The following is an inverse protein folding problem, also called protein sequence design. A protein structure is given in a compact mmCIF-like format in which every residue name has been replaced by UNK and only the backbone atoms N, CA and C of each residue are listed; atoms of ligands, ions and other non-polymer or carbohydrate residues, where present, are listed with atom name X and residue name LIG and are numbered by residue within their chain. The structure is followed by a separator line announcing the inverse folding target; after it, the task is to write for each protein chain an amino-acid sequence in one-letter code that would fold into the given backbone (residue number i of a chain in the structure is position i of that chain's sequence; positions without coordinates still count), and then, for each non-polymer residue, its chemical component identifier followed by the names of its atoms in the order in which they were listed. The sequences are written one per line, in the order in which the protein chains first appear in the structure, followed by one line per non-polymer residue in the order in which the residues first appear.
data_IF_702001722191
#
_entry.id   IF_702001722191
#
_cell.length_a   1.000
_cell.length_b   1.000
_cell.length_c   1.000
_cell.angle_alpha   90.00
_cell.angle_beta   90.00
_cell.angle_gamma   90.00
#
_symmetry.space_group_name_H-M   'P 1'
#
loop_
_entity.id
_entity.type
_entity.pdbx_description
1 polymer ?
#
# COMPACT_ATOMS: atom_id res chain seq x y z
N UNK A 1 1.03 -4.08 28.20
CA UNK A 1 0.61 -4.86 27.04
C UNK A 1 1.94 -5.21 25.95
N UNK A 2 2.12 -6.54 25.91
CA UNK A 2 3.85 -6.50 25.72
C UNK A 2 3.67 -5.94 24.10
N UNK A 3 2.93 -5.80 23.89
CA UNK A 3 2.87 -5.72 21.88
C UNK A 3 2.94 -6.76 20.84
N UNK A 4 2.54 -8.12 21.66
CA UNK A 4 2.98 -9.20 20.53
C UNK A 4 1.39 -9.19 20.15
N UNK A 5 1.60 -9.42 18.83
CA UNK A 5 0.48 -10.22 18.34
C UNK A 5 -0.33 -11.25 18.88
N UNK A 6 -1.85 -11.02 19.20
CA UNK A 6 -2.62 -12.55 19.89
C UNK A 6 -2.89 -13.41 18.96
N UNK A 7 -2.92 -12.88 17.92
CA UNK A 7 -3.17 -13.84 16.53
C UNK A 7 -3.06 -12.82 15.54
N UNK A 8 -2.74 -14.24 14.64
CA UNK A 8 -1.67 -13.72 12.74
C UNK A 8 -2.91 -12.57 12.18
N UNK A 9 -3.87 -12.49 12.43
CA UNK A 9 -5.22 -11.48 11.84
C UNK A 9 -5.11 -10.09 12.20
N UNK A 10 -4.33 -10.09 13.26
CA UNK A 10 -3.84 -9.23 14.04
C UNK A 10 -3.04 -8.09 12.75
N UNK A 11 -2.48 -9.22 11.93
CA UNK A 11 -1.73 -8.38 11.51
C UNK A 11 -1.96 -8.25 10.16
N UNK A 12 -2.75 -8.13 10.09
CA UNK A 12 -3.83 -7.52 8.27
C UNK A 12 -3.74 -6.10 8.92
N UNK A 13 -3.40 -5.31 7.83
CA UNK A 13 -3.64 -3.57 8.18
C UNK A 13 -4.23 -3.50 6.51
N UNK A 14 -5.09 -2.33 6.96
CA UNK A 14 -5.67 -2.08 7.56
C UNK A 14 -6.71 -3.58 8.41
N UNK A 15 -7.12 -3.23 9.58
CA UNK A 15 -7.99 -4.69 10.12
C UNK A 15 -9.43 -4.61 9.53
N UNK A 16 -9.10 -5.54 8.63
CA UNK A 16 -10.44 -5.67 8.39
C UNK A 16 -12.12 -5.61 9.50
N UNK A 17 -12.77 -5.15 9.02
CA UNK A 17 -14.47 -4.97 9.72
C UNK A 17 -14.67 -6.77 10.82
N UNK A 18 -14.53 -7.53 9.43
CA UNK A 18 -15.02 -9.03 9.76
C UNK A 18 -14.09 -10.14 9.27
N UNK A 19 -13.61 -10.97 10.04
CA UNK A 19 -12.60 -11.80 9.54
C UNK A 19 -13.58 -13.23 9.86
N UNK A 20 -13.55 -14.07 9.39
CA UNK A 20 -14.11 -15.61 9.76
C UNK A 20 -13.10 -16.66 9.20
N UNK A 21 -12.55 -17.31 10.28
CA UNK A 21 -11.68 -18.55 9.72
C UNK A 21 -12.72 -19.43 9.70
N UNK A 22 -12.71 -20.84 9.01
CA UNK A 22 -13.47 -21.93 8.71
C UNK A 22 -12.21 -23.06 9.26
N UNK A 23 -12.10 -23.18 10.41
CA UNK A 23 -11.37 -24.53 10.80
C UNK A 23 -11.65 -25.39 10.32
N UNK A 24 -13.01 -25.96 10.04
CA UNK A 24 -13.40 -27.38 10.11
C UNK A 24 -13.15 -27.83 8.22
N UNK A 25 -13.00 -26.63 6.98
CA UNK A 25 -12.52 -27.03 5.89
C UNK A 25 -10.79 -26.75 5.63
N UNK A 26 -10.41 -27.58 4.73
CA UNK A 26 -9.44 -28.07 4.62
C UNK A 26 -8.72 -26.34 3.83
N UNK A 27 -8.04 -25.91 3.96
CA UNK A 27 -7.21 -24.63 3.05
C UNK A 27 -7.17 -24.33 1.82
N UNK A 28 -6.72 -23.27 1.26
CA UNK A 28 -6.80 -23.05 -0.13
C UNK A 28 -4.81 -23.58 -1.08
N UNK A 29 -4.79 -24.34 -1.40
CA UNK A 29 -3.34 -25.21 -1.45
C UNK A 29 -2.83 -23.55 -2.56
N UNK A 30 -1.42 -23.38 -2.09
CA UNK A 30 -0.67 -22.76 -3.91
C UNK A 30 -0.41 -23.23 -4.51
N UNK A 31 -0.84 -22.56 -5.62
CA UNK A 31 -0.45 -23.28 -7.19
C UNK A 31 0.77 -23.64 -7.30
N UNK A 32 0.76 -24.99 -8.01
CA UNK A 32 1.78 -25.78 -8.54
C UNK A 32 2.89 -24.93 -9.31
N UNK A 33 2.42 -24.41 -10.19
CA UNK A 33 2.88 -23.30 -11.39
C UNK A 33 3.44 -21.91 -10.93
N UNK A 34 3.14 -21.63 -9.83
CA UNK A 34 3.06 -20.47 -8.54
C UNK A 34 2.57 -19.45 -9.51
N UNK A 35 1.28 -19.82 -9.86
CA UNK A 35 0.53 -18.66 -11.25
C UNK A 35 -0.75 -18.65 -10.22
N UNK A 36 -0.87 -17.75 -9.77
CA UNK A 36 -2.84 -17.41 -9.51
C UNK A 36 -3.41 -17.08 -11.00
N UNK A 37 -4.59 -17.75 -10.88
CA UNK A 37 -5.26 -17.80 -12.40
C UNK A 37 -6.59 -17.02 -12.13
N UNK A 38 -6.51 -15.69 -12.57
CA UNK A 38 -7.52 -14.48 -12.62
C UNK A 38 -8.50 -14.94 -13.77
N UNK A 39 -9.47 -15.02 -12.75
CA UNK A 39 -11.03 -15.03 -13.92
C UNK A 39 -11.81 -13.78 -13.09
N UNK A 40 -12.83 -13.49 -14.65
CA UNK A 40 -13.46 -12.16 -14.23
C UNK A 40 -15.04 -12.50 -14.18
N UNK A 41 -15.56 -12.58 -13.54
CA UNK A 41 -17.10 -13.16 -13.31
C UNK A 41 -17.78 -12.57 -14.35
N UNK A 42 -18.99 -13.22 -15.46
CA UNK A 42 -19.47 -13.14 -16.58
C UNK A 42 -20.73 -11.99 -15.93
N UNK A 43 -21.30 -11.66 -14.99
CA UNK A 43 -22.06 -11.18 -14.49
C UNK A 43 -21.62 -10.07 -13.33
N UNK A 44 -20.28 -9.41 -13.71
CA UNK A 44 -19.67 -8.27 -13.18
C UNK A 44 -19.87 -7.09 -13.81
N UNK A 45 -20.46 -6.02 -13.18
CA UNK A 45 -20.70 -4.95 -13.94
C UNK A 45 -19.56 -4.30 -14.41
N UNK A 46 -18.16 -4.80 -13.88
CA UNK A 46 -16.88 -4.02 -14.00
C UNK A 46 -16.10 -4.88 -15.37
N UNK A 47 -15.17 -3.46 -15.81
CA UNK A 47 -14.82 -4.24 -17.27
C UNK A 47 -13.40 -4.77 -17.01
N UNK A 48 -13.27 -6.18 -17.83
CA UNK A 48 -12.03 -6.64 -17.13
C UNK A 48 -10.71 -6.26 -16.95
N UNK A 49 -10.73 -4.78 -18.35
CA UNK A 49 -9.39 -4.45 -18.67
C UNK A 49 -9.12 -3.45 -17.35
N UNK A 50 -10.00 -2.60 -16.90
CA UNK A 50 -9.72 -1.79 -15.75
C UNK A 50 -9.75 -2.72 -14.49
N UNK A 51 -10.25 -3.83 -14.03
CA UNK A 51 -10.21 -4.74 -12.95
C UNK A 51 -8.42 -5.49 -13.01
N UNK A 52 -7.99 -5.65 -14.02
CA UNK A 52 -6.95 -6.54 -14.60
C UNK A 52 -5.47 -4.98 -13.99
N UNK A 53 -5.87 -3.65 -14.14
CA UNK A 53 -5.09 -2.75 -14.21
C UNK A 53 -4.88 -2.86 -12.35
N UNK A 54 -6.35 -2.69 -11.67
CA UNK A 54 -6.63 -2.43 -10.37
C UNK A 54 -5.77 -3.77 -9.59
N UNK A 55 -5.26 -4.90 -10.38
CA UNK A 55 -4.88 -6.57 -9.94
C UNK A 55 -3.58 -6.13 -9.55
N UNK A 56 -3.01 -5.72 -11.38
CA UNK A 56 -1.40 -5.45 -11.30
C UNK A 56 -0.76 -4.70 -10.11
N UNK A 57 -1.07 -3.65 -9.67
CA UNK A 57 -0.39 -3.31 -8.40
C UNK A 57 0.02 -3.94 -7.60
N UNK A 58 -0.87 -5.51 -7.46
CA UNK A 58 -0.14 -5.96 -6.14
C UNK A 58 0.75 -7.44 -6.92
N UNK A 59 1.32 -7.21 -8.31
CA UNK A 59 2.15 -8.16 -8.79
C UNK A 59 3.20 -8.39 -8.32
N UNK A 60 3.96 -6.88 -7.71
CA UNK A 60 5.41 -6.79 -7.08
C UNK A 60 5.37 -7.90 -5.68
N UNK A 61 4.59 -7.44 -5.41
CA UNK A 61 4.09 -7.83 -3.90
C UNK A 61 3.82 -9.42 -3.87
N UNK A 62 2.96 -10.09 -4.75
CA UNK A 62 3.10 -11.70 -5.26
C UNK A 62 4.35 -12.12 -5.82
N UNK A 63 5.31 -11.23 -6.59
CA UNK A 63 6.61 -11.87 -7.18
C UNK A 63 7.39 -12.01 -5.65
N UNK A 64 7.44 -11.18 -5.13
CA UNK A 64 8.60 -11.05 -3.84
C UNK A 64 8.00 -12.69 -2.88
N UNK A 65 7.01 -13.53 -2.69
CA UNK A 65 6.78 -14.45 -2.71
C UNK A 65 6.55 -15.80 -3.37
N UNK A 66 7.21 -15.34 -4.69
CA UNK A 66 7.57 -16.17 -5.70
C UNK A 66 6.21 -16.28 -6.18
N UNK A 67 5.49 -15.67 -6.21
CA UNK A 67 3.85 -16.16 -6.97
C UNK A 67 3.80 -14.93 -8.13
N UNK A 68 3.07 -15.65 -9.40
CA UNK A 68 2.67 -14.48 -10.62
C UNK A 68 1.26 -14.12 -10.77
N UNK A 69 0.82 -13.67 -11.34
CA UNK A 69 -0.72 -13.00 -11.62
C UNK A 69 -0.56 -13.68 -13.40
N UNK A 70 -1.60 -14.29 -13.01
CA UNK A 70 -1.96 -14.78 -14.50
C UNK A 70 -3.23 -14.68 -14.96
N UNK A 71 -3.96 -13.44 -16.16
CA UNK A 71 -4.70 -14.25 -16.48
C UNK A 71 -5.38 -14.61 -17.26
N UNK A 72 -6.69 -15.06 -17.04
CA UNK A 72 -7.41 -16.07 -18.07
C UNK A 72 -8.81 -15.72 -18.70
N UNK A 73 -9.07 -14.09 -18.15
CA UNK A 73 -10.08 -13.94 -18.97
C UNK A 73 -11.33 -14.15 -18.33
N UNK A 74 -12.52 -14.31 -19.07
CA UNK A 74 -14.01 -14.45 -18.04
C UNK A 74 -14.20 -16.04 -17.85
N UNK A 75 -14.92 -16.25 -16.40
CA UNK A 75 -14.81 -18.13 -16.56
C UNK A 75 -15.84 -18.17 -17.59
N UNK A 76 -14.94 -19.55 -17.64
CA UNK A 76 -15.58 -20.48 -18.61
C UNK A 76 -16.22 -21.84 -17.87
N UNK A 77 -17.13 -22.12 -18.91
CA UNK A 77 -17.81 -22.73 -18.07
C UNK A 77 -17.74 -24.32 -17.23
N UNK A 78 -16.56 -24.72 -17.47
CA UNK A 78 -15.64 -25.61 -16.97
C UNK A 78 -15.32 -25.20 -15.56
N UNK A 79 -14.67 -23.91 -15.44
CA UNK A 79 -14.08 -22.89 -14.41
C UNK A 79 -14.49 -23.59 -12.83
N UNK A 80 -15.85 -24.07 -12.61
CA UNK A 80 -16.16 -24.76 -11.35
C UNK A 80 -15.73 -25.96 -11.00
N UNK A 81 -16.17 -26.99 -12.29
CA UNK A 81 -15.67 -28.32 -12.44
C UNK A 81 -14.11 -28.34 -12.70
N UNK A 82 -13.07 -27.46 -12.87
CA UNK A 82 -12.00 -27.11 -13.83
C UNK A 82 -10.87 -27.87 -12.46
N UNK A 83 -9.75 -28.81 -12.48
CA UNK A 83 -9.10 -29.47 -11.63
C UNK A 83 -7.67 -28.00 -11.68
N UNK A 84 -7.48 -27.20 -12.16
CA UNK A 84 -6.82 -25.82 -11.70
C UNK A 84 -6.71 -25.87 -10.77
N UNK A 85 -5.18 -25.66 -10.22
CA UNK A 85 -5.09 -24.79 -8.78
C UNK A 85 -4.79 -23.55 -9.26
N UNK A 86 -4.65 -22.81 -7.83
CA UNK A 86 -4.64 -21.11 -8.10
C UNK A 86 -5.67 -20.53 -8.62
N UNK A 87 -7.26 -20.58 -8.74
CA UNK A 87 -7.87 -20.03 -9.04
C UNK A 87 -8.20 -18.96 -8.22
N UNK A 88 -8.38 -18.19 -8.72
CA UNK A 88 -8.87 -16.31 -8.27
C UNK A 88 -9.91 -16.09 -9.10
N UNK A 89 -11.21 -16.03 -8.85
CA UNK A 89 -12.45 -15.30 -9.17
C UNK A 89 -12.50 -13.71 -8.92
N UNK A 90 -13.03 -12.67 -9.39
CA UNK A 90 -13.03 -11.67 -9.33
C UNK A 90 -14.36 -11.16 -9.66
N UNK A 91 -15.08 -9.87 -9.52
CA UNK A 91 -15.98 -9.26 -9.72
C UNK A 91 -16.73 -7.95 -8.83
N UNK A 92 -16.99 -7.13 -9.80
CA UNK A 92 -17.88 -6.04 -9.10
C UNK A 92 -19.03 -5.99 -9.05
N UNK A 93 -20.13 -5.86 -8.21
CA UNK A 93 -21.58 -5.83 -8.36
C UNK A 93 -22.03 -4.62 -7.15
N UNK A 94 -23.18 -3.93 -7.95
CA UNK A 94 -23.98 -2.84 -7.52
C UNK A 94 -25.00 -3.39 -6.69
N UNK A 95 -24.58 -3.57 -4.92
CA UNK A 95 -24.61 -4.52 -4.38
C UNK A 95 -25.40 -3.64 -3.04
N UNK A 96 -25.33 -2.26 -3.48
CA UNK A 96 -25.82 -1.23 -2.41
C UNK A 96 -24.71 -0.93 -0.96
N UNK A 97 -23.55 -1.46 -1.27
CA UNK A 97 -22.21 -1.36 -0.11
C UNK A 97 -21.19 0.17 -0.46
N UNK A 98 -21.06 0.35 0.20
CA UNK A 98 -20.14 1.93 -0.03
C UNK A 98 -18.98 1.34 -0.99
N UNK A 99 -18.09 2.56 -1.57
CA UNK A 99 -17.25 2.44 -2.27
C UNK A 99 -15.97 2.28 -1.75
N UNK A 100 -15.13 1.23 -2.42
CA UNK A 100 -14.29 0.63 -1.41
C UNK A 100 -14.50 -0.45 -0.58
N UNK A 101 -15.29 -1.05 -0.36
CA UNK A 101 -15.87 -2.01 0.18
C UNK A 101 -16.08 -3.86 -0.82
N UNK A 102 -15.63 -4.53 -0.09
CA UNK A 102 -15.08 -5.70 -0.41
C UNK A 102 -15.58 -6.75 0.01
N UNK A 103 -15.77 -8.18 -0.32
CA UNK A 103 -15.66 -9.45 0.34
C UNK A 103 -15.00 -10.20 -0.28
N UNK A 104 -13.72 -10.73 0.49
CA UNK A 104 -13.09 -12.03 0.04
C UNK A 104 -13.33 -13.63 0.63
N UNK A 105 -13.78 -14.66 -0.03
CA UNK A 105 -13.86 -15.61 0.29
C UNK A 105 -12.61 -16.73 0.06
N UNK A 106 -12.09 -17.26 0.56
CA UNK A 106 -10.90 -18.44 0.63
C UNK A 106 -11.51 -19.91 0.30
N UNK A 107 -11.32 -20.49 0.01
CA UNK A 107 -12.21 -22.24 0.03
C UNK A 107 -11.16 -23.14 -0.70
N UNK A 108 -11.21 -24.46 -0.58
CA UNK A 108 -10.50 -25.15 -1.04
C UNK A 108 -10.62 -25.51 -2.88
N UNK A 109 -11.91 -24.95 -2.91
CA UNK A 109 -12.20 -24.77 -4.49
C UNK A 109 -11.34 -23.71 -5.31
N UNK A 110 -11.26 -22.35 -4.71
CA UNK A 110 -10.60 -21.17 -5.13
C UNK A 110 -10.75 -20.13 -4.02
N UNK A 111 -10.61 -19.19 -4.53
CA UNK A 111 -10.67 -17.53 -3.66
C UNK A 111 -11.26 -16.72 -4.97
N UNK A 112 -12.21 -16.13 -3.78
CA UNK A 112 -13.69 -14.93 -4.86
C UNK A 112 -13.28 -13.99 -4.29
N UNK A 113 -13.01 -12.64 -4.88
CA UNK A 113 -13.08 -11.21 -4.46
C UNK A 113 -14.44 -10.77 -5.05
N UNK A 114 -15.78 -10.32 -4.46
CA UNK A 114 -16.21 -9.87 -4.82
C UNK A 114 -16.28 -8.13 -3.87
N UNK A 115 -16.60 -7.22 -5.13
CA UNK A 115 -16.56 -5.80 -5.10
C UNK A 115 -17.78 -4.59 -5.18
N UNK A 116 -17.24 -3.44 -4.89
CA UNK A 116 -18.70 -2.41 -4.74
C UNK A 116 -18.06 -1.38 -6.23
N UNK A 117 -16.73 -1.78 -6.33
CA UNK A 117 -16.07 -1.07 -7.31
C UNK A 117 -14.65 -0.93 -7.47
N UNK A 118 -14.00 -0.48 -8.62
CA UNK A 118 -12.17 -0.85 -8.94
C UNK A 118 -11.72 -0.56 -7.63
N UNK A 119 -11.97 0.40 -7.00
CA UNK A 119 -10.96 0.61 -5.65
C UNK A 119 -11.37 -0.58 -4.30
N UNK A 120 -12.45 -1.06 -4.01
CA UNK A 120 -12.90 -2.50 -3.35
C UNK A 120 -12.26 -3.66 -4.29
N UNK A 121 -11.68 -3.50 -5.62
CA UNK A 121 -11.23 -4.88 -6.05
C UNK A 121 -10.00 -4.88 -5.54
N UNK A 122 -9.52 -3.29 -5.65
CA UNK A 122 -7.58 -3.16 -5.29
C UNK A 122 -7.79 -3.75 -3.81
N UNK A 123 -8.58 -3.50 -2.84
CA UNK A 123 -7.89 -3.75 -1.62
C UNK A 123 -9.04 -5.22 -1.46
N UNK A 124 -9.53 -5.77 -2.13
CA UNK A 124 -9.65 -7.14 -1.87
C UNK A 124 -8.24 -7.67 -1.72
N UNK A 125 -7.77 -7.63 -2.98
CA UNK A 125 -6.50 -8.35 -4.09
C UNK A 125 -5.38 -7.82 -2.68
N UNK A 126 -4.94 -6.42 -2.03
CA UNK A 126 -4.72 -6.03 -1.42
C UNK A 126 -4.34 -6.98 0.07
N UNK A 127 -5.16 -7.59 0.82
CA UNK A 127 -5.66 -7.93 1.51
C UNK A 127 -5.51 -9.36 1.98
N UNK A 128 -5.73 -10.53 0.27
CA UNK A 128 -5.72 -11.76 -0.71
C UNK A 128 -3.90 -11.47 -0.20
N UNK A 129 -2.99 -10.75 -0.67
CA UNK A 129 -1.68 -10.20 -0.66
C UNK A 129 -0.78 -10.48 0.77
N UNK A 130 -1.20 -9.95 1.26
CA UNK A 130 -1.28 -10.13 3.16
C UNK A 130 -1.27 -11.23 4.05
N UNK A 131 -2.43 -12.24 3.74
CA UNK A 131 -3.07 -13.16 4.09
C UNK A 131 -1.63 -13.96 3.15
N UNK A 132 -1.42 -13.85 2.10
CA UNK A 132 -0.83 -15.08 1.40
C UNK A 132 0.78 -15.29 1.80
N UNK A 133 1.48 -13.33 1.94
CA UNK A 133 2.53 -13.59 2.06
C UNK A 133 3.35 -13.84 4.42
N UNK A 134 1.85 -13.50 4.47
CA UNK A 134 1.74 -13.93 6.00
C UNK A 134 1.85 -15.63 5.97
N UNK A 135 1.38 -15.99 5.80
CA UNK A 135 0.99 -17.83 5.26
C UNK A 135 2.86 -18.24 4.83
N UNK A 136 3.30 -17.60 3.83
CA UNK A 136 4.38 -18.19 3.33
C UNK A 136 5.69 -17.60 4.27
N UNK A 137 5.31 -16.90 4.68
CA UNK A 137 6.71 -16.31 6.32
C UNK A 137 6.63 -17.52 6.99
N UNK A 138 5.57 -17.84 7.64
CA UNK A 138 5.30 -18.92 8.50
C UNK A 138 5.45 -20.21 7.85
N UNK A 139 5.40 -20.57 6.78
CA UNK A 139 5.43 -21.70 6.26
C UNK A 139 7.54 -22.07 5.96
N UNK A 140 8.28 -21.09 5.77
CA UNK A 140 9.30 -21.03 5.54
C UNK A 140 10.17 -21.07 7.12
N UNK A 141 9.77 -20.45 8.25
CA UNK A 141 9.99 -20.57 9.57
C UNK A 141 9.52 -21.52 10.15
N UNK A 142 8.49 -22.34 10.10
CA UNK A 142 8.24 -23.83 10.21
C UNK A 142 9.62 -24.88 9.76
N UNK A 143 9.60 -24.55 7.97
CA UNK A 143 10.84 -25.81 8.10
C UNK A 143 12.30 -25.99 8.15
N UNK A 144 12.78 -24.13 8.70
CA UNK A 144 13.69 -23.98 9.48
C UNK A 144 14.08 -24.09 10.57
N UNK A 145 13.14 -24.29 11.53
CA UNK A 145 13.01 -25.25 12.96
C UNK A 145 13.08 -26.64 12.92
N UNK A 146 13.40 -27.42 11.90
CA UNK A 146 13.75 -29.21 11.87
C UNK A 146 15.18 -28.98 12.03
N UNK A 147 15.73 -29.83 13.15
CA UNK A 147 17.43 -29.93 13.59
C UNK A 147 17.67 -31.02 12.50
N UNK A 148 18.37 -30.85 11.61
CA UNK A 148 19.21 -32.05 10.71
C UNK A 148 19.94 -32.94 11.91
N UNK A 149 19.33 -34.37 11.58
CA UNK A 149 19.68 -35.45 12.18
C UNK A 149 20.89 -35.70 11.63
N UNK A 150 22.24 -35.83 12.59
CA UNK A 150 22.89 -36.82 12.33
C UNK A 150 23.39 -37.38 11.08
N UNK A 151 24.71 -36.03 10.93
CA UNK A 151 25.95 -36.45 10.15
C UNK A 151 27.01 -37.13 11.30
N UNK A 152 26.87 -38.53 11.27
CA UNK A 152 28.42 -39.08 11.91
C UNK A 152 29.44 -38.11 11.24
N UNK A 153 30.34 -38.07 12.19
CA UNK A 153 31.73 -37.65 12.03
C UNK A 153 32.30 -39.17 11.52
N UNK A 154 32.72 -39.46 10.38
CA UNK A 154 33.77 -40.79 10.13
C UNK A 154 35.05 -40.12 10.23
N UNK A 155 36.01 -40.25 10.73
CA UNK A 155 37.54 -40.07 10.50
C UNK A 155 38.21 -40.83 9.54
N UNK A 156 38.67 -39.66 8.29
CA UNK A 156 40.30 -40.38 7.75
C UNK A 156 41.04 -38.96 7.02
N UNK A 157 42.22 -39.11 6.98
CA UNK A 157 43.28 -38.31 6.72
C UNK A 157 43.54 -38.06 5.52
N UNK A 158 44.02 -36.86 5.41
CA UNK A 158 45.70 -36.92 5.19
C UNK A 158 45.90 -35.39 4.07
N UNK A 159 46.90 -34.69 4.28
CA UNK A 159 47.76 -33.95 3.54
C UNK A 159 47.28 -32.80 2.60
N UNK A 160 47.75 -31.65 2.61
CA UNK A 160 49.27 -30.82 3.30
C UNK A 160 49.31 -30.08 2.11
N UNK A 161 50.14 -28.91 2.56
CA UNK A 161 51.22 -27.97 2.57
C UNK A 161 50.59 -26.58 1.21
N UNK A 162 50.65 -25.11 1.28
CA UNK A 162 51.93 -24.58 2.04
C UNK A 162 51.74 -23.28 1.80
N UNK A 163 52.25 -22.04 2.57
CA UNK A 163 53.18 -21.02 2.41
C UNK A 163 52.54 -19.48 2.56
N UNK A 164 53.31 -19.40 4.15
CA UNK A 164 54.07 -18.36 4.33
C UNK A 164 53.96 -16.96 3.76
N UNK A 165 54.54 -16.33 4.58
CA UNK A 165 54.97 -15.02 5.13
C UNK A 165 54.29 -13.64 5.51
N UNK A 166 54.17 -13.38 6.68
CA UNK A 166 55.30 -12.67 7.61
C UNK A 166 55.46 -11.23 8.11
N UNK A 167 54.53 -10.61 8.96
CA UNK A 167 55.85 -9.52 9.59
C UNK A 167 55.09 -9.46 11.02
N UNK A 168 55.79 -9.04 12.14
CA UNK A 168 55.44 -8.97 13.44
C UNK A 168 55.18 -7.87 13.46
N UNK A 169 55.09 -7.71 14.87
CA UNK A 169 55.52 -6.62 16.06
C UNK A 169 54.51 -6.74 17.34
N UNK A 170 55.63 -6.99 18.38
CA UNK A 170 54.81 -7.74 19.98
C UNK A 170 53.99 -6.81 20.78
N UNK A 171 52.97 -6.90 21.53
CA UNK A 171 52.82 -5.94 22.58
C UNK A 171 52.26 -6.92 23.66
N UNK A 172 52.20 -7.61 24.59
CA UNK A 172 51.99 -7.71 26.38
C UNK A 172 50.55 -8.78 26.37
N UNK A 173 50.78 -9.75 26.62
CA UNK A 173 49.86 -10.60 27.45
C UNK A 173 48.71 -9.45 28.58
N UNK A 174 47.58 -9.83 28.28
CA UNK A 174 47.10 -10.22 29.74
C UNK A 174 45.51 -10.46 29.49
N UNK A 175 45.47 -11.78 29.84
CA UNK A 175 44.18 -12.98 30.09
C UNK A 175 43.11 -12.20 30.58
N UNK A 176 41.54 -11.91 30.98
CA UNK A 176 41.25 -12.58 32.03
C UNK A 176 40.32 -13.73 31.07
N UNK A 177 39.93 -14.52 31.29
CA UNK A 177 39.05 -15.53 31.46
C UNK A 177 37.88 -14.96 32.18
N UNK A 178 36.45 -14.53 31.11
CA UNK A 178 35.35 -14.57 31.73
C UNK A 178 34.62 -14.77 30.66
N UNK A 179 33.59 -15.88 30.34
CA UNK A 179 32.54 -15.74 29.29
C UNK A 179 31.47 -14.86 29.37
N UNK A 180 30.85 -14.70 28.12
CA UNK A 180 29.00 -14.19 27.99
C UNK A 180 29.29 -14.68 26.70
N UNK A 181 29.21 -15.92 26.04
CA UNK A 181 28.83 -16.21 24.92
C UNK A 181 26.88 -15.31 25.18
N UNK A 182 26.79 -13.98 24.77
CA UNK A 182 24.91 -13.53 24.91
C UNK A 182 24.44 -14.31 24.25
N UNK A 183 23.48 -14.73 24.62
CA UNK A 183 22.29 -15.43 24.28
C UNK A 183 22.08 -14.81 22.35
N UNK A 184 22.36 -15.32 21.58
CA UNK A 184 21.55 -15.08 20.32
C UNK A 184 19.45 -15.56 20.72
N UNK A 185 19.23 -14.92 21.29
CA UNK A 185 18.20 -14.86 21.50
C UNK A 185 17.05 -14.85 19.80
N UNK A 186 17.20 -16.06 19.15
CA UNK A 186 16.67 -16.70 18.02
C UNK A 186 15.31 -16.57 18.37
N UNK A 187 14.19 -15.04 18.49
CA UNK A 187 12.83 -14.83 18.82
C UNK A 187 12.25 -15.93 18.03
N UNK A 188 12.08 -16.94 17.78
CA UNK A 188 10.86 -17.58 16.80
C UNK A 188 9.92 -17.20 16.76
N UNK A 189 9.73 -16.07 15.59
CA UNK A 189 8.05 -15.50 15.44
C UNK A 189 7.23 -16.56 14.86
N UNK A 190 7.07 -17.26 15.72
CA UNK A 190 5.76 -18.36 15.15
C UNK A 190 4.24 -17.20 15.08
N UNK A 191 3.84 -17.61 14.40
CA UNK A 191 2.23 -16.71 14.04
C UNK A 191 1.51 -17.29 14.68
N UNK A 192 0.87 -16.55 15.86
CA UNK A 192 0.08 -17.12 16.35
C UNK A 192 -1.18 -17.71 16.01
N UNK A 193 -2.00 -18.92 16.17
CA UNK A 193 -3.36 -19.03 15.45
C UNK A 193 -2.81 -19.43 13.99
N UNK A 194 -2.21 -19.73 13.41
CA UNK A 194 -1.59 -19.98 11.44
C UNK A 194 -1.33 -21.03 11.23
N UNK A 195 -1.88 -21.89 10.33
CA UNK A 195 -1.98 -23.05 10.21
C UNK A 195 -0.70 -23.30 9.11
N UNK A 196 0.27 -23.98 9.72
CA UNK A 196 1.79 -24.25 9.00
C UNK A 196 1.32 -25.12 7.99
N UNK A 197 0.36 -25.75 7.61
CA UNK A 197 -0.37 -26.86 6.71
C UNK A 197 0.11 -26.49 5.03
N UNK A 198 1.28 -25.21 5.25
CA UNK A 198 1.61 -24.47 3.88
C UNK A 198 0.45 -24.48 2.56
N UNK A 199 -0.95 -24.32 3.24
CA UNK A 199 -2.09 -24.03 2.59
C UNK A 199 -2.26 -22.77 3.08
N UNK A 200 -3.16 -21.84 2.37
CA UNK A 200 -4.14 -20.23 2.71
C UNK A 200 -5.17 -20.87 3.52
N UNK A 201 -5.18 -20.03 4.57
CA UNK A 201 -6.69 -20.53 5.45
C UNK A 201 -7.80 -20.49 4.70
N UNK A 202 -8.82 -21.30 4.58
CA UNK A 202 -10.10 -21.32 4.76
C UNK A 202 -11.06 -20.55 5.37
N UNK A 203 -11.25 -18.95 4.90
CA UNK A 203 -11.45 -17.86 5.75
C UNK A 203 -12.29 -16.93 4.32
N UNK A 204 -13.47 -16.42 5.08
CA UNK A 204 -13.75 -15.06 4.38
C UNK A 204 -13.64 -13.51 5.40
N UNK A 205 -13.26 -12.42 4.92
CA UNK A 205 -13.26 -11.42 4.81
C UNK A 205 -14.29 -10.50 4.53
N UNK A 206 -15.19 -9.44 5.17
CA UNK A 206 -15.41 -8.77 4.69
C UNK A 206 -15.31 -7.08 5.55
N UNK A 207 -14.93 -6.17 4.39
CA UNK A 207 -14.52 -4.84 4.51
C UNK A 207 -14.61 -3.71 4.14
N UNK A 208 -14.90 -2.64 4.83
CA UNK A 208 -14.94 -1.38 3.84
C UNK A 208 -15.02 -0.37 4.39
N UNK A 209 -14.34 0.70 4.45
CA UNK A 209 -13.82 2.06 4.94
C UNK A 209 -14.59 2.61 5.34
N UNK A 210 -14.38 2.65 7.00
CA UNK A 210 -15.25 4.11 7.87
C UNK A 210 -15.24 5.37 7.26
N UNK A 211 -14.32 5.59 6.30
CA UNK A 211 -14.65 7.16 5.99
C UNK A 211 -14.21 7.11 4.49
N UNK A 212 -14.68 7.65 3.52
CA UNK A 212 -14.84 7.89 2.14
C UNK A 212 -13.26 8.75 1.77
N UNK A 213 -13.12 9.46 2.96
CA UNK A 213 -11.54 10.34 2.72
C UNK A 213 -10.95 9.87 3.63
N UNK A 214 -9.47 9.06 3.13
CA UNK A 214 -8.47 8.53 3.90
C UNK A 214 -7.52 8.83 3.04
N UNK A 215 -6.86 10.40 3.90
CA UNK A 215 -6.14 11.12 3.10
C UNK A 215 -4.55 11.06 4.32
N UNK A 216 -3.60 11.50 3.94
CA UNK A 216 -2.39 11.65 3.86
C UNK A 216 -1.67 13.46 3.85
N UNK A 217 -1.30 14.34 4.60
CA UNK A 217 -0.74 15.57 4.51
C UNK A 217 0.74 15.56 4.33
N UNK A 218 1.21 15.66 2.48
CA UNK A 218 3.07 15.62 2.55
C UNK A 218 3.02 16.81 2.57
N UNK A 219 3.93 17.78 3.82
CA UNK A 219 4.40 18.90 3.73
C UNK A 219 5.63 19.01 3.11
N UNK A 220 5.95 20.38 2.01
CA UNK A 220 7.01 20.52 1.64
C UNK A 220 7.28 21.96 2.29
N UNK A 221 6.47 22.52 3.29
CA UNK A 221 6.52 24.00 4.11
C UNK A 221 8.47 23.55 4.67
N UNK A 222 9.34 25.00 4.89
CA UNK A 222 10.61 25.05 5.65
C UNK A 222 11.68 24.09 4.45
N UNK A 223 11.36 24.05 2.95
CA UNK A 223 12.44 23.69 2.35
C UNK A 223 13.15 22.38 2.26
N UNK A 224 12.23 21.18 2.58
CA UNK A 224 12.26 20.06 2.58
C UNK A 224 11.37 19.49 1.66
N UNK A 225 11.73 19.23 0.77
CA UNK A 225 11.03 19.19 -1.33
C UNK A 225 11.46 17.64 -1.55
N UNK A 226 10.66 16.67 -1.79
CA UNK A 226 10.94 15.53 -2.38
C UNK A 226 10.97 15.25 -3.06
N UNK A 227 11.74 14.20 -3.81
CA UNK A 227 12.03 14.75 -5.55
C UNK A 227 10.42 13.14 -5.97
N UNK A 228 10.30 13.55 -7.10
CA UNK A 228 9.35 12.86 -7.94
C UNK A 228 9.19 11.44 -7.31
N UNK A 229 9.92 10.48 -7.61
CA UNK A 229 10.26 9.35 -7.30
C UNK A 229 9.67 8.86 -6.08
N UNK A 230 10.62 9.49 -4.93
CA UNK A 230 10.50 9.40 -3.48
C UNK A 230 8.38 9.69 -3.39
N UNK A 231 8.14 10.80 -4.33
CA UNK A 231 6.68 10.74 -3.56
C UNK A 231 5.75 10.09 -4.18
N UNK A 232 6.29 9.71 -5.11
CA UNK A 232 5.69 8.12 -5.69
C UNK A 232 5.49 7.01 -5.17
N UNK A 233 6.51 6.45 -4.81
CA UNK A 233 6.95 5.38 -3.73
C UNK A 233 6.11 5.70 -2.23
N UNK A 234 6.07 7.09 -2.02
CA UNK A 234 5.42 7.54 -0.81
C UNK A 234 3.44 6.91 -1.09
N UNK A 235 3.06 7.31 -2.35
CA UNK A 235 1.87 6.95 -3.14
C UNK A 235 1.88 5.70 -2.66
N UNK A 236 2.46 5.32 -3.33
CA UNK A 236 2.52 3.56 -3.67
C UNK A 236 2.21 2.79 -2.44
N UNK A 237 3.05 3.21 -1.69
CA UNK A 237 2.80 2.66 0.20
C UNK A 237 1.73 2.96 0.68
N UNK A 238 1.23 4.11 0.63
CA UNK A 238 -0.25 4.96 0.84
C UNK A 238 -1.11 4.20 0.76
N UNK A 239 -1.00 3.29 -0.92
CA UNK A 239 -1.97 3.25 -1.66
C UNK A 239 -2.16 1.58 -1.25
N UNK A 240 -1.48 0.94 -0.30
CA UNK A 240 -1.26 -0.41 0.41
C UNK A 240 -1.89 -0.85 1.46
N UNK A 241 -2.01 0.95 1.91
CA UNK A 241 -2.62 1.13 3.22
C UNK A 241 -4.14 1.57 2.89
N UNK A 242 -4.84 1.51 2.21
CA UNK A 242 -5.92 1.41 1.59
C UNK A 242 -6.12 2.93 1.35
N UNK A 243 -5.04 3.97 1.73
CA UNK A 243 -5.35 5.52 2.01
C UNK A 243 -5.61 6.03 0.40
N UNK A 244 -6.66 7.09 0.18
CA UNK A 244 -7.04 7.34 -1.16
C UNK A 244 -6.82 9.03 -1.84
N UNK A 245 -6.46 9.80 -0.86
CA UNK A 245 -5.92 11.47 -1.27
C UNK A 245 -4.91 11.51 -0.56
N UNK A 246 -3.55 12.17 -1.07
CA UNK A 246 -2.69 12.30 -0.81
C UNK A 246 -2.40 14.03 -1.05
N UNK A 247 -2.28 14.96 -0.07
CA UNK A 247 -2.09 15.80 -0.25
C UNK A 247 -0.57 16.38 0.15
N UNK A 248 -0.12 17.57 -1.23
CA UNK A 248 1.02 17.76 -1.13
C UNK A 248 1.23 19.31 -1.35
N UNK A 249 1.34 19.63 -0.06
CA UNK A 249 1.32 20.93 0.13
C UNK A 249 2.52 22.20 0.42
N UNK A 250 2.90 22.82 -0.68
CA UNK A 250 3.51 23.78 -1.31
C UNK A 250 3.61 25.25 -0.23
N UNK A 251 4.46 25.60 0.41
CA UNK A 251 4.41 26.80 0.47
C UNK A 251 5.39 27.97 -0.26
N UNK A 252 4.83 29.43 -0.48
CA UNK A 252 5.25 30.14 -1.05
C UNK A 252 5.24 31.21 -0.58
N UNK A 253 6.62 31.99 -0.63
CA UNK A 253 6.86 33.74 0.48
C UNK A 253 6.48 34.36 -0.16
N UNK A 254 5.85 35.71 0.47
CA UNK A 254 4.94 36.76 0.15
C UNK A 254 6.21 37.41 -1.13
N UNK A 255 7.60 37.30 -0.46
CA UNK A 255 8.22 38.17 -1.69
C UNK A 255 8.47 37.63 -2.88
N UNK A 256 8.93 36.43 -3.05
CA UNK A 256 8.69 35.83 -4.03
C UNK A 256 8.30 35.48 -5.28
N UNK A 257 8.26 35.03 -6.60
CA UNK A 257 7.41 35.05 -7.00
C UNK A 257 7.27 33.41 -7.29
N UNK A 258 5.70 33.25 -7.25
CA UNK A 258 5.11 31.62 -7.85
C UNK A 258 6.36 30.97 -8.59
N UNK A 259 6.75 29.86 -7.93
CA UNK A 259 7.34 28.89 -8.80
C UNK A 259 7.25 27.39 -7.62
N UNK A 260 6.95 26.28 -8.89
CA UNK A 260 6.65 25.17 -8.14
C UNK A 260 8.11 24.49 -8.17
N UNK A 261 8.29 23.72 -7.27
CA UNK A 261 9.81 22.97 -7.35
C UNK A 261 9.86 21.93 -8.46
N UNK A 262 8.75 21.84 -8.85
CA UNK A 262 8.11 20.50 -10.24
C UNK A 262 7.90 21.42 -11.86
N UNK A 263 8.44 20.78 -12.76
CA UNK A 263 8.05 21.04 -13.98
C UNK A 263 6.90 20.52 -14.40
N UNK A 264 5.63 20.90 -15.09
CA UNK A 264 4.72 20.53 -15.66
C UNK A 264 4.21 19.01 -16.16
N UNK A 265 5.38 18.53 -16.78
CA UNK A 265 5.79 17.59 -16.75
C UNK A 265 5.72 16.15 -15.61
N UNK A 266 6.80 16.59 -14.75
CA UNK A 266 6.54 16.05 -13.67
C UNK A 266 5.09 15.72 -12.83
N UNK A 267 4.66 17.12 -12.34
CA UNK A 267 3.17 17.07 -11.98
C UNK A 267 2.00 16.62 -12.90
N UNK A 268 1.73 16.72 -13.84
CA UNK A 268 1.15 15.63 -14.78
C UNK A 268 1.49 13.85 -14.79
N UNK A 269 2.51 13.77 -14.76
CA UNK A 269 3.04 12.01 -14.00
C UNK A 269 2.54 11.74 -12.69
N UNK A 270 3.00 12.77 -12.29
CA UNK A 270 2.54 12.22 -10.57
C UNK A 270 0.75 12.15 -10.54
N UNK A 271 0.39 13.13 -10.86
CA UNK A 271 -1.46 13.09 -11.21
C UNK A 271 -1.90 11.55 -11.57
N UNK A 272 -0.97 11.16 -12.93
CA UNK A 272 -1.78 9.99 -13.62
C UNK A 272 -1.15 8.89 -12.71
N UNK A 273 0.13 8.60 -12.42
CA UNK A 273 0.52 7.65 -11.39
C UNK A 273 -0.60 7.34 -10.25
N UNK A 274 -0.72 8.26 -9.62
CA UNK A 274 -1.49 8.42 -8.50
C UNK A 274 -3.09 7.63 -8.51
N UNK A 275 -3.64 8.18 -9.99
CA UNK A 275 -4.73 7.72 -10.24
C UNK A 275 -4.88 6.43 -10.28
N UNK A 276 -4.15 5.65 -10.94
CA UNK A 276 -3.74 4.39 -11.33
C UNK A 276 -3.69 3.93 -10.38
N UNK A 277 -2.97 4.65 -8.53
CA UNK A 277 -2.91 3.85 -7.93
C UNK A 277 -4.23 3.88 -6.51
N UNK A 278 -4.95 4.27 -7.27
CA UNK A 278 -6.40 4.82 -6.79
C UNK A 278 -6.21 5.94 -5.65
N UNK A 279 -5.15 6.94 -5.96
CA UNK A 279 -5.26 8.21 -4.75
C UNK A 279 -5.64 9.18 -5.43
N UNK A 280 -6.12 9.84 -5.11
CA UNK A 280 -6.56 11.14 -5.70
C UNK A 280 -5.06 11.99 -5.07
N UNK A 281 -4.15 12.75 -5.98
CA UNK A 281 -3.11 13.54 -5.57
C UNK A 281 -3.71 14.97 -5.22
N UNK A 282 -3.77 15.82 -4.25
CA UNK A 282 -4.65 17.08 -3.97
C UNK A 282 -3.46 17.85 -3.73
N UNK A 283 -3.65 18.85 -5.17
CA UNK A 283 -2.43 20.28 -4.53
C UNK A 283 -2.86 20.76 -3.81
N UNK A 284 -2.06 21.47 -3.15
CA UNK A 284 -2.25 22.09 -1.42
C UNK A 284 -1.46 23.06 -1.95
N UNK A 285 -2.13 24.85 -1.39
CA UNK A 285 -0.87 25.64 -1.28
C UNK A 285 -1.12 26.56 -0.07
N UNK A 286 0.05 27.44 0.45
CA UNK A 286 -0.15 28.55 1.30
C UNK A 286 0.36 29.21 1.18
N UNK A 287 0.45 30.80 1.56
CA UNK A 287 1.84 31.49 1.35
C UNK A 287 2.15 31.45 2.95
N UNK A 288 3.57 31.61 3.49
CA UNK A 288 4.21 31.97 4.26
C UNK A 288 4.19 33.04 5.64
N UNK A 289 2.82 33.83 5.19
CA UNK A 289 2.02 35.29 5.97
C UNK A 289 0.66 35.60 5.35
N UNK A 290 -0.01 36.10 6.21
CA UNK A 290 -1.44 36.27 5.56
C UNK A 290 -0.59 38.04 5.52
N UNK A 291 0.23 38.25 5.47
CA UNK A 291 0.33 40.24 5.09
C UNK A 291 1.04 39.93 3.36
N UNK A 292 -0.39 39.41 2.75
CA UNK A 292 -0.37 39.62 0.79
C UNK A 292 -1.19 40.33 0.83
N UNK A 293 -0.94 41.25 -0.66
CA UNK A 293 -2.62 41.83 -1.14
C UNK A 293 -3.29 40.88 -1.58
N UNK A 294 -4.64 41.21 -1.79
CA UNK A 294 -5.43 40.25 -2.59
C UNK A 294 -5.10 39.95 -3.89
N UNK A 295 -4.77 40.99 -4.87
CA UNK A 295 -4.33 41.00 -6.18
C UNK A 295 -2.97 39.87 -6.27
N UNK A 296 -2.03 40.03 -5.54
CA UNK A 296 -0.84 39.30 -5.70
C UNK A 296 -1.39 37.93 -5.12
N UNK A 297 -2.21 37.58 -4.11
CA UNK A 297 -2.48 35.96 -3.60
C UNK A 297 -3.31 35.54 -4.94
N UNK A 298 -4.48 36.38 -5.27
CA UNK A 298 -5.20 36.40 -7.03
C UNK A 298 -4.01 35.71 -7.85
N UNK A 299 -3.28 35.94 -7.90
CA UNK A 299 -2.28 36.06 -8.96
C UNK A 299 -1.78 34.58 -8.75
N UNK A 300 -1.13 34.68 -7.73
CA UNK A 300 -0.40 33.12 -6.95
C UNK A 300 -1.39 31.87 -7.17
N UNK A 301 -2.77 31.96 -6.82
CA UNK A 301 -3.49 31.15 -7.09
C UNK A 301 -3.92 30.98 -8.41
N UNK A 302 -4.10 31.37 -9.03
CA UNK A 302 -4.52 31.26 -10.64
C UNK A 302 -3.15 30.91 -11.11
N UNK A 303 -2.42 31.06 -11.06
CA UNK A 303 -0.95 30.47 -11.70
C UNK A 303 -0.66 28.85 -10.59
N UNK A 304 -1.13 29.06 -9.95
CA UNK A 304 -0.81 27.42 -9.12
C UNK A 304 -2.15 26.51 -9.66
N UNK A 305 -3.23 27.07 -9.94
CA UNK A 305 -4.07 26.15 -10.68
C UNK A 305 -4.09 25.65 -12.22
N UNK A 306 -3.32 26.47 -12.44
CA UNK A 306 -3.12 26.23 -13.89
C UNK A 306 -1.91 25.53 -14.03
N UNK A 307 -1.14 25.37 -13.26
CA UNK A 307 0.12 23.95 -12.97
C UNK A 307 -1.11 22.96 -12.45
N UNK A 308 -1.78 22.96 -12.44
CA UNK A 308 -2.99 21.54 -12.36
C UNK A 308 -4.17 21.94 -12.82
N UNK A 309 -4.15 21.62 -14.27
CA UNK A 309 -5.67 21.74 -15.26
C UNK A 309 -6.36 20.65 -15.41
N UNK A 310 -5.82 19.62 -14.43
CA UNK A 310 -6.65 17.80 -14.94
C UNK A 310 -7.62 17.70 -13.46
N UNK A 311 -6.65 18.59 -12.45
CA UNK A 311 -7.21 18.65 -10.82
C UNK A 311 -8.43 18.86 -10.50
N UNK A 312 -9.49 17.97 -9.93
CA UNK A 312 -10.85 18.05 -9.50
C UNK A 312 -10.95 18.66 -8.61
N UNK A 313 -9.83 19.14 -7.34
CA UNK A 313 -9.65 19.48 -6.34
C UNK A 313 -8.39 20.15 -5.76
N UNK A 314 -8.56 21.30 -5.14
CA UNK A 314 -7.30 22.06 -4.71
C UNK A 314 -7.55 22.47 -3.39
N UNK A 315 -6.25 22.30 -2.25
CA UNK A 315 -6.38 22.76 -0.63
C UNK A 315 -5.69 24.33 -0.78
N UNK A 316 -6.89 24.94 -0.06
CA UNK A 316 -5.67 26.10 0.12
C UNK A 316 -5.21 26.33 1.45
N UNK A 317 -4.71 26.56 2.40
CA UNK A 317 -3.63 26.65 3.69
C UNK A 317 -4.95 27.98 4.05
N UNK A 318 -4.69 28.25 5.58
CA UNK A 318 -4.98 29.29 6.24
C UNK A 318 -5.59 30.59 5.89
N UNK A 319 -4.12 30.84 4.96
CA UNK A 319 -3.57 32.29 5.29
C UNK A 319 -4.00 32.64 3.73
N UNK A 320 -4.18 32.01 2.74
CA UNK A 320 -4.75 31.98 1.33
C UNK A 320 -6.38 31.79 1.59
N UNK A 321 -6.47 31.00 2.53
CA UNK A 321 -8.32 31.01 2.98
C UNK A 321 -8.79 32.01 3.52
N UNK A 322 -8.01 32.73 4.45
CA UNK A 322 -8.34 34.23 4.92
C UNK A 322 -8.92 34.84 4.07
N UNK A 323 -7.46 35.18 3.06
CA UNK A 323 -7.60 36.22 1.90
C UNK A 323 -8.96 35.50 0.92
N UNK A 324 -8.95 34.63 0.51
CA UNK A 324 -10.54 34.28 -0.33
C UNK A 324 -11.49 34.35 0.35
N UNK A 325 -11.89 34.45 1.81
CA UNK A 325 -13.25 34.38 2.88
C UNK A 325 -13.38 35.85 2.69
N UNK A 326 -12.49 36.46 2.52
CA UNK A 326 -12.09 38.36 2.99
C UNK A 326 -12.32 38.74 2.05
N UNK A 327 -12.30 38.05 0.39
CA UNK A 327 -12.66 39.16 -1.13
C UNK A 327 -12.87 38.38 -1.89
N UNK A 328 -14.49 38.57 -1.98
CA UNK A 328 -15.31 37.55 -2.82
C UNK A 328 -15.16 37.96 -4.66
N UNK A 329 -14.05 39.00 -5.26
CA UNK A 329 -13.71 38.74 -6.15
C UNK A 329 -12.44 37.77 -6.16
N UNK A 330 -11.65 37.63 -4.94
CA UNK A 330 -10.64 36.62 -5.51
C UNK A 330 -11.49 35.16 -5.30
N UNK A 331 -12.66 35.33 -4.25
CA UNK A 331 -13.63 33.66 -4.10
C UNK A 331 -13.71 33.44 -5.82
N UNK A 332 -14.69 33.77 -6.20
CA UNK A 332 -15.19 33.81 -7.63
C UNK A 332 -14.63 33.46 -8.92
N UNK A 333 -12.76 33.76 -8.48
CA UNK A 333 -12.10 33.17 -9.48
C UNK A 333 -11.55 31.95 -9.18
N UNK A 334 -11.48 31.47 -8.08
CA UNK A 334 -11.69 30.06 -7.72
C UNK A 334 -12.49 29.12 -7.70
N UNK A 335 -13.71 29.83 -7.39
CA UNK A 335 -15.07 28.45 -7.75
C UNK A 335 -15.96 29.10 -8.70
N UNK A 336 -15.83 29.43 -9.97
CA UNK A 336 -16.76 29.40 -10.49
C UNK A 336 -17.87 28.23 -11.01
N UNK A 337 -19.06 28.20 -10.10
CA UNK A 337 -20.09 27.43 -9.64
C UNK A 337 -20.05 26.11 -9.92
N UNK A 338 -18.70 25.41 -10.06
CA UNK A 338 -19.38 23.85 -10.57
C UNK A 338 -17.64 23.12 -10.58
N UNK A 339 -16.47 23.53 -10.62
CA UNK A 339 -15.41 23.34 -10.67
C UNK A 339 -14.49 22.84 -10.02
N UNK A 340 -14.37 23.01 -8.72
CA UNK A 340 -13.25 22.54 -7.42
C UNK A 340 -14.27 22.17 -6.20
N UNK A 341 -13.68 21.13 -5.27
CA UNK A 341 -13.91 20.74 -4.25
C UNK A 341 -12.96 21.53 -3.57
N UNK A 342 -13.45 22.92 -2.93
CA UNK A 342 -12.08 23.60 -2.44
C UNK A 342 -12.61 23.01 -1.05
N UNK A 343 -11.21 22.82 -0.40
CA UNK A 343 -10.80 22.46 1.05
C UNK A 343 -10.28 23.24 1.96
N UNK A 344 -11.22 24.75 2.52
CA UNK A 344 -11.00 25.38 3.12
C UNK A 344 -10.43 25.41 4.94
N UNK A 345 -9.32 25.72 5.19
CA UNK A 345 -9.50 25.13 6.40
C UNK A 345 -9.09 26.72 7.37
N UNK A 346 -10.79 26.89 7.94
CA UNK A 346 -10.06 27.40 9.61
C UNK A 346 -10.37 26.51 10.82
N UNK A 347 -8.90 26.07 10.74
CA UNK A 347 -8.88 25.11 12.21
C UNK A 347 -9.85 23.79 11.86
N UNK A 348 -9.51 22.61 11.10
CA UNK A 348 -10.58 21.84 10.92
C UNK A 348 -11.72 21.96 11.83
N UNK A 349 -13.22 22.10 11.36
CA UNK A 349 -13.77 21.65 10.18
C UNK A 349 -14.45 22.12 8.90
N UNK A 350 -14.87 21.98 7.86
CA UNK A 350 -16.09 22.34 7.16
C UNK A 350 -15.76 21.59 5.48
N UNK A 351 -16.73 20.50 5.48
CA UNK A 351 -16.75 19.66 4.35
C UNK A 351 -18.52 19.88 4.07
N UNK A 352 -18.21 21.07 2.92
CA UNK A 352 -19.07 21.42 1.43
C UNK A 352 -19.49 20.43 0.74
N UNK A 353 -19.84 19.24 0.88
CA UNK A 353 -20.17 18.76 -0.84
C UNK A 353 -21.65 18.91 -0.83
N UNK A 354 -21.82 19.47 -2.27
CA UNK A 354 -23.09 19.42 -3.30
C UNK A 354 -23.83 18.14 -3.05
#
# INVERSE_FOLDING_TARGET
MDGKPEYWTDLIWPQPKLIRINSSSTGFPFPKDNRLKIYFCDASSGSPRRMMQAIQISAPLLSSVNLDLEYRGHKTADHDSSPLDGKVTCGIYDDGRPLGAYALNIDPRGVEIVANDYSGIRYGFATLVQIIRLQKFASRHASDGTMPQNVSYGSSLSNGYSNTNDSLTNGNSISPKNGNSAPRLRESAELPGMFIDSMIPSLTVRDQPDRPFRAIFQDFSGCRILNTETLLQLATRLSYCKANYLFVNFEVRTTDRYQLPYTNRDLFHMMQVCEELFVTLVPSIDTQSNYIEASAARDIIEHFLDDFPLSKTAHFGPNLTSILIGDRKAFNVVCPESSYLLMLTKKMPLWFAS
#
